data_IF_640399378936
#
_entry.id   IF_640399378936
#
_cell.length_a   1.000
_cell.length_b   1.000
_cell.length_c   1.000
_cell.angle_alpha   90.00
_cell.angle_beta   90.00
_cell.angle_gamma   90.00
#
_symmetry.space_group_name_H-M   'P 1'
#
loop_
_entity.id
_entity.type
_entity.pdbx_description
1 polymer ?
#
# COMPACT_ATOMS: atom_id res chain seq x y z
N UNK A 1 3.73 12.63 12.50
CA UNK A 1 4.25 12.42 11.54
C UNK A 1 4.28 10.89 11.52
N UNK A 2 4.16 10.59 10.39
CA UNK A 2 4.17 8.94 9.92
C UNK A 2 5.41 8.85 9.58
N UNK A 3 6.18 7.81 10.75
CA UNK A 3 7.38 7.24 10.56
C UNK A 3 7.17 5.84 10.18
N UNK A 4 7.74 5.65 8.97
CA UNK A 4 7.54 4.27 8.85
C UNK A 4 9.13 3.19 9.55
N UNK A 5 8.70 2.00 10.01
CA UNK A 5 9.32 0.90 10.21
C UNK A 5 9.76 0.47 9.10
N UNK A 6 11.15 1.25 8.59
CA UNK A 6 11.41 0.76 7.11
C UNK A 6 12.05 -0.85 7.69
N UNK A 7 12.59 -1.19 8.57
CA UNK A 7 13.23 -2.57 8.51
C UNK A 7 11.75 -4.20 8.12
N UNK A 8 10.64 -2.96 7.97
CA UNK A 8 9.65 -4.16 7.98
C UNK A 8 9.17 -3.84 6.39
N UNK A 9 9.60 -3.13 5.86
CA UNK A 9 9.12 -2.89 4.36
C UNK A 9 10.25 -3.87 3.49
N UNK A 10 9.59 -4.56 2.65
CA UNK A 10 10.25 -5.74 1.73
C UNK A 10 9.97 -5.68 0.10
N UNK A 11 8.86 -4.83 -0.14
CA UNK A 11 8.60 -4.43 -1.29
C UNK A 11 7.64 -2.90 -1.15
N UNK A 12 8.09 -2.20 -2.48
CA UNK A 12 7.45 -1.09 -2.93
C UNK A 12 6.71 -1.49 -4.12
N UNK A 13 5.65 -1.51 -4.52
CA UNK A 13 4.88 -1.63 -6.07
C UNK A 13 4.61 -0.40 -6.02
N UNK A 14 5.06 0.45 -7.38
CA UNK A 14 4.84 1.92 -7.56
C UNK A 14 4.19 1.40 -9.34
N UNK A 15 2.77 1.96 -9.51
CA UNK A 15 1.98 2.08 -10.49
C UNK A 15 1.50 3.29 -10.93
N UNK A 16 2.01 3.39 -12.43
CA UNK A 16 1.83 4.68 -13.44
C UNK A 16 1.10 4.67 -13.49
N UNK A 17 0.02 6.16 -13.71
CA UNK A 17 -0.56 6.66 -14.35
C UNK A 17 -0.95 6.39 -16.01
N UNK A 18 -1.71 5.35 -16.43
CA UNK A 18 -1.70 4.91 -17.70
C UNK A 18 -2.78 5.95 -18.64
N UNK A 19 -1.29 6.57 -19.62
CA UNK A 19 -1.46 7.91 -20.23
C UNK A 19 -2.51 7.56 -21.40
N UNK A 20 -3.90 7.75 -21.55
CA UNK A 20 -4.64 7.43 -22.60
C UNK A 20 -4.76 6.23 -23.54
N UNK A 21 -6.19 6.51 -24.02
CA UNK A 21 -6.30 5.81 -25.67
C UNK A 21 -4.70 5.44 -26.34
N UNK A 22 -4.25 4.32 -26.14
CA UNK A 22 -3.56 4.15 -27.11
C UNK A 22 -2.09 3.73 -27.00
N UNK A 23 -1.67 3.98 -25.61
CA UNK A 23 -0.39 3.54 -24.57
C UNK A 23 -0.77 2.39 -24.05
N UNK A 24 -0.01 1.22 -25.06
CA UNK A 24 0.50 -0.02 -24.73
C UNK A 24 2.12 0.01 -25.77
N UNK A 25 2.66 1.01 -24.46
CA UNK A 25 4.41 0.67 -24.72
C UNK A 25 5.29 1.04 -23.36
N UNK A 26 4.65 0.30 -22.49
CA UNK A 26 5.34 0.97 -20.79
C UNK A 26 5.34 0.38 -19.96
N UNK A 27 5.78 -0.19 -18.92
CA UNK A 27 5.47 -0.83 -17.91
C UNK A 27 4.78 -0.16 -16.95
N UNK A 28 3.46 -0.61 -16.69
CA UNK A 28 2.16 -0.12 -15.83
C UNK A 28 2.66 -0.34 -14.29
N UNK A 29 3.50 -0.99 -14.44
CA UNK A 29 4.12 -0.92 -12.81
C UNK A 29 5.65 -1.37 -13.03
N UNK A 30 6.38 -0.50 -11.47
CA UNK A 30 7.63 -0.88 -11.38
C UNK A 30 7.42 -1.25 -10.11
N UNK A 31 8.45 -3.02 -9.50
CA UNK A 31 8.44 -3.47 -8.37
C UNK A 31 9.80 -2.88 -7.87
N UNK A 32 9.79 -2.51 -6.40
CA UNK A 32 10.98 -2.16 -5.95
C UNK A 32 11.46 -3.19 -4.47
N UNK A 33 12.41 -3.85 -4.81
CA UNK A 33 12.06 -4.74 -3.30
C UNK A 33 13.82 -4.28 -2.57
N UNK A 34 13.22 -5.46 -1.19
CA UNK A 34 14.65 -5.14 -0.44
C UNK A 34 15.50 -3.69 0.03
N UNK A 35 16.71 -3.57 -0.18
CA UNK A 35 17.53 -2.76 0.39
C UNK A 35 16.92 -1.45 -0.68
N UNK A 36 16.52 -1.29 -1.92
CA UNK A 36 16.19 0.08 -2.60
C UNK A 36 14.36 0.38 -2.09
N UNK A 37 14.02 -0.82 -1.56
CA UNK A 37 12.74 -0.55 -1.04
C UNK A 37 12.74 0.35 0.41
N UNK A 38 13.96 -0.36 0.99
CA UNK A 38 14.06 0.13 2.68
C UNK A 38 15.12 1.90 2.13
N UNK A 39 15.90 1.67 1.65
CA UNK A 39 15.96 3.80 1.36
C UNK A 39 15.29 4.16 0.96
N UNK A 40 14.12 4.07 -0.08
CA UNK A 40 13.24 4.73 -0.24
C UNK A 40 12.52 5.19 0.88
N UNK A 41 12.05 4.25 1.67
CA UNK A 41 11.18 4.46 2.85
C UNK A 41 12.27 5.29 4.02
N UNK A 42 13.44 5.43 4.58
CA UNK A 42 14.26 6.14 5.01
C UNK A 42 14.49 7.49 4.92
N UNK A 43 14.49 7.94 3.33
CA UNK A 43 14.49 9.48 2.81
C UNK A 43 12.98 9.72 3.14
N UNK A 44 12.13 9.18 2.92
CA UNK A 44 10.59 9.75 3.46
C UNK A 44 10.73 10.07 4.34
N UNK A 45 10.85 9.25 5.29
CA UNK A 45 11.10 9.58 7.15
C UNK A 45 11.93 10.79 7.03
N UNK A 46 13.40 10.41 6.90
CA UNK A 46 13.91 12.14 6.85
C UNK A 46 13.57 12.87 6.15
N UNK A 47 12.77 13.48 5.41
CA UNK A 47 11.96 14.28 4.70
C UNK A 47 10.58 14.26 5.02
N UNK A 48 10.06 13.42 6.43
CA UNK A 48 8.92 13.57 7.09
C UNK A 48 7.42 13.31 6.01
N UNK A 49 7.20 12.91 4.95
CA UNK A 49 6.43 12.44 4.41
C UNK A 49 6.29 11.38 3.79
N UNK A 50 5.19 10.97 3.20
CA UNK A 50 4.85 9.60 2.82
C UNK A 50 5.66 8.82 1.71
N UNK A 51 5.91 7.81 1.95
CA UNK A 51 6.61 6.80 0.52
C UNK A 51 5.88 7.35 -0.91
N UNK A 52 4.49 7.80 -0.81
CA UNK A 52 3.76 8.04 -1.56
C UNK A 52 3.84 9.15 -2.12
N UNK A 53 4.34 10.29 -1.11
CA UNK A 53 4.53 11.66 -1.68
C UNK A 53 6.02 11.95 -2.10
N UNK A 54 6.97 11.08 -1.66
CA UNK A 54 8.21 10.74 -1.99
C UNK A 54 8.14 10.41 -3.20
N UNK A 55 7.29 9.57 -4.22
CA UNK A 55 7.22 9.09 -5.26
C UNK A 55 6.56 10.02 -6.36
N UNK A 56 5.43 10.17 -6.13
CA UNK A 56 4.61 11.01 -6.77
C UNK A 56 5.39 12.93 -6.84
N UNK A 57 5.79 12.59 -6.24
CA UNK A 57 7.22 13.94 -6.59
C UNK A 57 8.52 13.60 -7.66
N UNK A 58 9.07 12.95 -7.74
CA UNK A 58 9.97 11.96 -8.85
C UNK A 58 9.33 11.58 -9.72
N UNK A 59 8.30 11.30 -10.15
CA UNK A 59 7.44 10.41 -11.13
C UNK A 59 6.01 10.03 -11.07
N UNK A 60 5.27 10.52 -12.48
CA UNK A 60 3.18 10.30 -12.82
C UNK A 60 3.43 9.17 -11.89
N UNK A 61 3.05 8.88 -11.32
CA UNK A 61 2.58 8.02 -10.41
C UNK A 61 0.76 7.76 -9.63
N UNK A 62 0.27 7.08 -10.28
CA UNK A 62 -1.14 6.88 -9.83
C UNK A 62 -1.33 6.13 -8.23
N UNK A 63 -0.63 5.17 -7.97
CA UNK A 63 -0.87 4.49 -6.36
C UNK A 63 0.19 3.69 -5.99
N UNK A 64 0.30 3.74 -4.89
CA UNK A 64 1.50 3.43 -4.43
C UNK A 64 0.98 2.14 -3.57
N UNK A 65 1.88 1.00 -3.87
CA UNK A 65 1.69 -0.75 -2.26
C UNK A 65 2.55 -0.64 -1.73
N UNK A 66 2.74 -0.87 -0.39
CA UNK A 66 3.87 -1.12 0.33
C UNK A 66 3.43 -2.09 1.09
N UNK A 67 3.98 -3.25 0.75
CA UNK A 67 4.27 -4.34 1.08
C UNK A 67 5.14 -4.27 2.82
N UNK A 68 4.43 -4.81 3.76
CA UNK A 68 5.26 -4.81 5.04
C UNK A 68 5.30 -6.26 5.75
N UNK A 69 6.14 -6.52 6.29
CA UNK A 69 6.15 -7.43 7.20
C UNK A 69 4.94 -6.99 8.20
N UNK A 70 3.92 -7.17 8.56
CA UNK A 70 2.95 -6.86 9.83
C UNK A 70 3.14 -8.77 10.68
N UNK A 71 3.06 -8.95 11.85
CA UNK A 71 3.01 -9.68 12.51
C UNK A 71 1.17 -9.78 13.05
N UNK A 72 1.07 -10.46 12.31
CA UNK A 72 -1.06 -10.52 12.85
C UNK A 72 -0.81 -10.56 14.24
N UNK A 73 -1.72 -10.03 15.02
CA UNK A 73 -1.94 -10.08 16.20
C UNK A 73 -2.39 -11.54 16.80
N UNK A 74 -1.95 -12.05 17.40
CA UNK A 74 -2.14 -13.66 17.79
C UNK A 74 -3.38 -13.76 18.74
N UNK A 75 -4.75 -13.04 18.81
CA UNK A 75 -5.73 -12.57 19.21
C UNK A 75 -6.54 -14.05 18.38
N UNK A 76 -7.44 -14.30 19.73
CA UNK A 76 -8.45 -14.89 19.57
C UNK A 76 -8.97 -14.83 17.94
N UNK A 77 -9.27 -15.29 17.03
CA UNK A 77 -10.03 -14.95 15.92
C UNK A 77 -11.42 -14.95 16.16
N UNK A 78 -12.06 -14.04 16.46
CA UNK A 78 -13.52 -13.92 16.91
C UNK A 78 -14.54 -14.31 15.81
N UNK A 79 -14.85 -15.50 16.05
CA UNK A 79 -16.09 -15.71 14.82
C UNK A 79 -17.16 -14.72 14.67
N UNK A 80 -16.79 -14.49 13.53
CA UNK A 80 -18.40 -13.51 13.07
C UNK A 80 -19.45 -14.08 13.10
N UNK A 81 -19.81 -14.15 13.71
CA UNK A 81 -21.61 -15.04 14.10
C UNK A 81 -22.22 -14.76 12.86
N UNK A 82 -22.12 -15.07 12.10
CA UNK A 82 -23.52 -15.10 11.18
C UNK A 82 -24.31 -15.71 11.38
N UNK A 83 -25.07 -14.81 12.58
CA UNK A 83 -26.34 -14.81 13.16
C UNK A 83 -28.14 -13.57 12.40
N UNK A 84 -28.84 -14.43 12.05
CA UNK A 84 -29.84 -14.19 11.95
C UNK A 84 -30.80 -13.11 11.90
N UNK A 85 -30.91 -12.10 11.00
CA UNK A 85 -32.34 -11.70 11.29
C UNK A 85 -33.18 -11.87 10.46
N UNK A 86 -34.24 -12.53 11.01
CA UNK A 86 -35.33 -13.19 10.34
C UNK A 86 -36.44 -11.76 9.71
N UNK A 87 -37.44 -12.30 8.79
CA UNK A 87 -38.32 -11.87 8.41
C UNK A 87 -39.46 -11.23 9.55
N UNK A 88 -39.87 -10.12 9.53
CA UNK A 88 -41.38 -10.14 9.73
C UNK A 88 -41.28 -8.59 9.40
N UNK A 89 -42.29 -8.34 8.47
CA UNK A 89 -43.08 -7.14 7.99
C UNK A 89 -44.64 -7.60 8.58
N UNK A 90 -45.08 -6.59 9.98
CA UNK A 90 -46.44 -6.55 9.90
C UNK A 90 -46.68 -5.22 10.12
N UNK A 91 -46.89 -4.52 9.83
CA UNK A 91 -48.27 -3.18 10.33
C UNK A 91 -48.86 -2.82 9.22
#
# INVERSE_FOLDING_TARGET
MVAYDCSKIRKITVIYAGSGPGSFAGEKYKVIEGRDAQGICEVANQLGISIEQLLKRREKVEAVVINRDVSLPKGPAQPHGHGEQAEHVAA
#
